data_IF_222682087502
#
_entry.id   IF_222682087502
#
_cell.length_a   1.000
_cell.length_b   1.000
_cell.length_c   1.000
_cell.angle_alpha   90.00
_cell.angle_beta   90.00
_cell.angle_gamma   90.00
#
_symmetry.space_group_name_H-M   'P 1'
#
loop_
_entity.id
_entity.type
_entity.pdbx_description
1 polymer ?
#
# COMPACT_ATOMS: atom_id res chain seq x y z
N UNK A 1 -12.13 30.32 -9.28
CA UNK A 1 -12.76 29.57 -7.15
C UNK A 1 -11.60 29.91 -7.02
N UNK A 2 -10.45 30.61 -6.46
CA UNK A 2 -8.81 30.31 -5.73
C UNK A 2 -8.90 30.34 -4.54
N UNK A 3 -8.53 28.81 -3.85
CA UNK A 3 -8.45 28.26 -2.51
C UNK A 3 -7.03 28.73 -2.02
N UNK A 4 -7.33 29.91 -2.46
CA UNK A 4 -5.91 30.91 -2.26
C UNK A 4 -6.33 31.00 -0.21
N UNK A 5 -5.50 29.67 0.22
CA UNK A 5 -4.87 29.84 1.69
C UNK A 5 -4.04 31.41 2.06
N UNK A 6 -4.33 32.45 1.68
CA UNK A 6 -2.90 33.46 2.25
C UNK A 6 -3.17 34.05 3.32
N UNK A 7 -3.20 33.05 4.65
CA UNK A 7 -2.98 33.08 5.71
C UNK A 7 -3.47 31.79 6.36
N UNK A 8 -2.55 32.16 7.36
CA UNK A 8 -2.42 30.71 8.20
C UNK A 8 -3.45 30.67 9.05
N UNK A 9 -4.95 29.89 8.24
CA UNK A 9 -5.62 28.93 8.96
C UNK A 9 -4.86 27.10 8.98
N UNK A 10 -5.59 26.75 10.12
CA UNK A 10 -4.76 25.24 10.19
C UNK A 10 -5.75 24.61 9.15
N UNK A 11 -4.87 23.38 8.64
CA UNK A 11 -4.87 21.87 8.06
C UNK A 11 -6.26 21.43 8.40
N UNK A 12 -6.58 21.32 9.67
CA UNK A 12 -7.85 20.95 10.10
C UNK A 12 -9.22 22.04 9.45
N UNK A 13 -8.98 23.24 9.56
CA UNK A 13 -9.47 24.06 9.02
C UNK A 13 -9.92 23.58 7.85
N UNK A 14 -8.62 23.64 7.27
CA UNK A 14 -8.92 23.52 5.39
C UNK A 14 -9.42 22.15 5.37
N UNK A 15 -9.28 21.25 6.05
CA UNK A 15 -9.81 20.14 5.45
C UNK A 15 -11.19 20.05 6.09
N UNK A 16 -11.98 20.77 7.05
CA UNK A 16 -13.30 21.25 6.81
C UNK A 16 -14.33 22.29 5.57
N UNK A 17 -13.23 22.79 5.41
CA UNK A 17 -13.86 23.69 4.41
C UNK A 17 -13.62 22.65 2.97
N UNK A 18 -13.31 22.08 3.13
CA UNK A 18 -13.02 20.96 1.45
C UNK A 18 -13.89 20.23 1.91
N UNK A 19 -14.49 19.55 3.30
CA UNK A 19 -15.38 18.59 3.49
C UNK A 19 -16.50 19.55 3.24
N UNK A 20 -17.02 20.24 3.51
CA UNK A 20 -18.11 21.36 3.13
C UNK A 20 -18.87 21.01 2.01
N UNK A 21 -17.79 21.23 1.37
CA UNK A 21 -17.75 21.47 -0.17
C UNK A 21 -17.75 20.25 -1.28
N UNK A 22 -17.69 19.54 -0.34
CA UNK A 22 -16.85 18.12 -1.59
C UNK A 22 -18.65 17.03 -1.07
N UNK A 23 -19.21 16.53 -2.12
CA UNK A 23 -20.44 15.62 -1.40
C UNK A 23 -19.42 13.79 -1.60
N UNK A 24 -17.82 14.26 -1.40
CA UNK A 24 -17.33 12.72 -1.25
C UNK A 24 -16.62 12.79 0.14
N UNK A 25 -16.22 12.23 1.00
CA UNK A 25 -15.38 11.80 1.86
C UNK A 25 -13.72 12.84 1.77
N UNK A 26 -13.34 13.58 2.30
CA UNK A 26 -12.70 14.28 2.02
C UNK A 26 -11.27 13.59 2.71
N UNK A 27 -10.55 13.12 1.96
CA UNK A 27 -8.93 12.42 2.46
C UNK A 27 -7.95 13.60 2.74
N UNK A 28 -6.71 12.71 2.97
CA UNK A 28 -5.91 13.82 3.50
C UNK A 28 -4.89 13.80 2.45
N UNK A 29 -4.77 13.23 1.34
CA UNK A 29 -4.44 13.46 0.12
C UNK A 29 -5.00 14.72 -0.59
N UNK A 30 -6.29 14.84 -0.45
CA UNK A 30 -7.21 16.06 -1.19
C UNK A 30 -6.60 17.30 -0.04
N UNK A 31 -6.43 17.24 0.83
CA UNK A 31 -6.10 18.57 1.93
C UNK A 31 -4.70 19.00 1.32
N UNK A 32 -3.72 17.37 0.76
CA UNK A 32 -2.32 18.16 0.20
C UNK A 32 -2.62 18.41 -0.62
N UNK A 33 -3.19 18.28 -1.96
CA UNK A 33 -3.33 18.92 -2.91
C UNK A 33 -3.75 20.22 -3.10
N UNK A 34 -5.00 20.96 -2.04
CA UNK A 34 -4.73 21.71 -1.79
C UNK A 34 -4.14 23.06 -1.23
N UNK A 35 -3.49 22.36 -0.32
CA UNK A 35 -2.25 23.02 0.43
C UNK A 35 -0.68 23.74 0.15
N UNK A 36 -0.50 22.69 -0.71
CA UNK A 36 1.13 22.93 -1.17
C UNK A 36 0.89 23.89 -2.80
N UNK A 37 0.11 23.67 -3.41
CA UNK A 37 -0.28 24.32 -4.79
C UNK A 37 -0.56 26.00 -4.83
N UNK A 38 0.51 26.60 -4.90
CA UNK A 38 0.71 28.06 -4.72
C UNK A 38 -0.36 28.83 -5.89
N UNK A 39 -0.58 28.31 -7.08
CA UNK A 39 -1.59 28.53 -8.20
C UNK A 39 -2.31 27.64 -8.62
N UNK A 40 -3.16 27.41 -8.81
CA UNK A 40 -3.88 26.79 -9.82
C UNK A 40 -3.57 26.70 -11.44
N UNK A 41 -2.86 25.48 -12.35
CA UNK A 41 -2.48 25.45 -13.23
C UNK A 41 -3.32 25.38 -14.31
N UNK A 42 -4.75 25.11 -14.08
CA UNK A 42 -6.02 25.26 -14.91
C UNK A 42 -6.27 23.76 -15.21
N UNK A 43 -6.03 22.62 -14.79
CA UNK A 43 -6.23 21.41 -14.55
C UNK A 43 -6.10 20.47 -13.25
N UNK A 44 -5.02 20.66 -12.65
CA UNK A 44 -5.27 20.25 -11.35
C UNK A 44 -4.59 20.71 -10.47
N UNK A 45 -5.28 20.96 -9.13
CA UNK A 45 -4.39 21.59 -7.79
C UNK A 45 -2.52 20.54 -7.30
N UNK A 46 -2.21 20.60 -7.67
CA UNK A 46 -0.96 19.45 -7.88
C UNK A 46 0.06 20.24 -8.10
N UNK A 47 1.51 20.57 -7.55
CA UNK A 47 2.18 20.79 -7.75
C UNK A 47 3.15 19.54 -8.60
N UNK A 48 3.61 20.22 -10.10
CA UNK A 48 4.38 19.38 -10.90
C UNK A 48 6.01 18.55 -9.57
N UNK A 49 6.38 19.51 -8.53
CA UNK A 49 7.42 18.57 -7.67
C UNK A 49 6.60 17.72 -6.86
N UNK A 50 5.65 17.43 -6.54
CA UNK A 50 4.59 16.85 -5.37
C UNK A 50 3.69 15.67 -6.54
N UNK A 51 3.88 15.47 -8.12
CA UNK A 51 3.16 14.50 -8.47
C UNK A 51 3.02 13.10 -8.40
N UNK A 52 4.43 12.93 -8.71
CA UNK A 52 4.52 11.68 -7.78
C UNK A 52 4.70 11.02 -6.51
N UNK A 53 4.77 11.89 -5.50
CA UNK A 53 4.13 11.85 -4.54
C UNK A 53 2.43 11.61 -4.00
N UNK A 54 1.82 12.47 -5.01
CA UNK A 54 0.51 11.45 -5.11
C UNK A 54 0.25 10.32 -5.75
N UNK A 55 0.66 10.19 -6.66
CA UNK A 55 1.07 8.83 -7.92
C UNK A 55 0.93 7.46 -6.70
N UNK A 56 2.26 7.84 -5.85
CA UNK A 56 2.63 6.69 -5.15
C UNK A 56 1.85 6.65 -3.94
N UNK A 57 1.21 7.42 -3.27
CA UNK A 57 0.22 7.48 -2.11
C UNK A 57 -1.28 6.36 -2.45
N UNK A 58 -1.69 6.96 -4.20
CA UNK A 58 -2.70 6.36 -5.08
C UNK A 58 -2.54 4.74 -4.95
N UNK A 59 -1.26 4.36 -5.20
CA UNK A 59 -0.98 3.16 -5.69
C UNK A 59 -0.63 2.22 -4.20
N UNK A 60 0.22 3.06 -3.16
CA UNK A 60 0.37 2.09 -1.79
C UNK A 60 -1.56 2.20 -1.43
N UNK A 61 -2.38 3.02 -1.33
CA UNK A 61 -3.79 2.91 -0.53
C UNK A 61 -4.63 1.94 -1.66
N UNK A 62 -4.48 1.81 -3.19
CA UNK A 62 -5.13 0.96 -4.13
C UNK A 62 -4.30 -0.67 -3.52
N UNK A 63 -3.13 -0.94 -3.22
CA UNK A 63 -2.45 -2.15 -2.72
C UNK A 63 -2.87 -2.49 -1.59
N UNK A 64 -3.21 -1.54 -0.33
CA UNK A 64 -3.47 -2.14 0.96
C UNK A 64 -5.32 -2.24 0.69
N UNK A 65 -5.54 -1.86 -0.50
CA UNK A 65 -7.50 -2.09 -0.15
C UNK A 65 -7.24 -3.58 -0.76
N UNK A 66 -6.65 -3.94 -2.25
CA UNK A 66 -6.54 -5.06 -2.70
C UNK A 66 -5.96 -6.29 -1.86
N UNK A 67 -4.83 -6.20 -0.66
CA UNK A 67 -4.86 -6.75 -0.06
C UNK A 67 -5.70 -6.94 1.03
N UNK A 68 -6.90 -6.52 1.18
CA UNK A 68 -7.66 -6.06 2.37
C UNK A 68 -6.47 -5.54 3.88
N UNK A 69 -5.70 -4.90 3.72
CA UNK A 69 -5.20 -4.46 5.00
C UNK A 69 -5.95 -3.52 5.67
N UNK A 70 -5.77 -3.43 6.48
CA UNK A 70 -6.70 -2.21 8.19
C UNK A 70 -5.35 -0.85 7.81
N UNK A 71 -5.30 -0.06 6.89
CA UNK A 71 -4.08 0.68 6.61
C UNK A 71 -5.01 2.01 6.58
N UNK A 72 -5.04 2.69 7.51
CA UNK A 72 -5.24 4.53 7.23
C UNK A 72 -4.56 5.29 6.47
N UNK A 73 -5.39 5.82 5.49
CA UNK A 73 -4.92 7.36 4.79
C UNK A 73 -3.75 8.08 5.21
N UNK A 74 -3.84 8.06 6.85
CA UNK A 74 -2.49 9.11 7.60
C UNK A 74 -1.22 8.32 8.19
N UNK A 75 -1.86 6.83 7.82
CA UNK A 75 -0.32 6.03 8.06
C UNK A 75 0.46 5.74 6.42
N UNK A 76 -0.46 5.81 5.51
CA UNK A 76 0.11 5.36 4.07
C UNK A 76 0.75 6.94 4.02
N UNK A 77 0.62 8.16 4.25
CA UNK A 77 1.10 9.35 4.18
C UNK A 77 1.95 9.42 4.75
N UNK A 78 1.99 8.99 6.39
CA UNK A 78 3.30 9.27 6.94
C UNK A 78 4.68 8.28 6.91
N UNK A 79 4.54 7.44 6.06
CA UNK A 79 5.21 6.12 6.17
C UNK A 79 5.91 7.10 4.39
N UNK A 80 5.22 7.52 3.60
CA UNK A 80 5.72 8.03 2.30
C UNK A 80 6.48 9.51 2.82
N UNK A 81 5.69 10.28 3.38
CA UNK A 81 6.92 11.53 3.50
C UNK A 81 7.43 11.62 4.63
N UNK A 82 8.25 9.78 4.99
CA UNK A 82 9.36 9.80 5.86
C UNK A 82 9.32 10.35 7.37
N UNK A 83 7.77 9.90 7.60
CA UNK A 83 7.27 10.53 9.12
C UNK A 83 7.53 12.05 9.68
N UNK A 84 7.88 12.22 10.71
CA UNK A 84 8.18 13.32 11.59
C UNK A 84 9.30 13.90 11.36
N UNK A 85 9.34 15.01 10.96
CA UNK A 85 10.66 16.13 10.82
C UNK A 85 11.51 16.08 12.21
N UNK A 86 12.60 17.30 11.99
CA UNK A 86 13.23 17.31 13.33
C UNK A 86 12.48 18.46 14.30
N UNK A 87 11.90 18.92 14.04
CA UNK A 87 10.85 19.60 14.52
C UNK A 87 9.28 18.92 14.85
N UNK A 88 9.08 17.53 14.95
CA UNK A 88 7.98 16.65 15.13
C UNK A 88 6.88 17.23 13.75
N UNK A 89 6.81 17.39 13.04
CA UNK A 89 6.13 17.69 11.61
C UNK A 89 6.18 16.78 11.01
N UNK A 90 4.91 16.29 10.35
CA UNK A 90 4.66 15.64 9.41
C UNK A 90 4.54 16.59 7.99
N UNK A 91 5.04 16.51 7.01
CA UNK A 91 5.20 16.88 5.70
C UNK A 91 4.21 16.88 5.03
N UNK A 92 3.19 18.36 4.90
CA UNK A 92 1.93 18.39 4.22
C UNK A 92 0.88 18.25 5.20
N UNK A 93 1.19 17.89 6.24
CA UNK A 93 -0.33 17.76 7.08
C UNK A 93 -0.49 18.71 8.38
N UNK A 94 0.06 19.80 8.53
CA UNK A 94 0.02 21.24 9.12
C UNK A 94 -0.28 20.71 10.83
N UNK A 95 -1.38 20.97 11.75
CA UNK A 95 -1.54 20.60 12.75
C UNK A 95 -2.28 19.67 13.18
N UNK A 96 -2.26 18.65 11.84
CA UNK A 96 -2.93 17.30 12.11
C UNK A 96 -1.50 16.82 12.56
N UNK A 97 -0.34 17.29 12.61
CA UNK A 97 0.46 16.68 12.71
C UNK A 97 0.46 15.91 14.54
N UNK A 98 0.13 16.59 15.00
CA UNK A 98 -0.26 16.66 16.68
C UNK A 98 -0.95 15.11 16.57
N UNK A 99 -2.54 14.74 15.60
CA UNK A 99 -2.78 13.65 15.80
C UNK A 99 -2.21 12.39 15.38
N UNK A 100 -1.07 12.87 14.26
CA UNK A 100 -0.29 11.44 13.48
C UNK A 100 1.16 11.23 14.99
N UNK A 101 1.04 11.52 16.27
CA UNK A 101 1.98 11.47 16.93
C UNK A 101 1.73 9.69 17.45
N UNK A 102 0.67 9.14 17.30
CA UNK A 102 0.76 7.87 17.58
C UNK A 102 0.99 6.54 16.77
N UNK A 103 1.38 7.52 15.30
CA UNK A 103 2.37 6.75 14.27
C UNK A 103 3.63 6.76 14.49
N UNK A 104 4.27 7.45 15.50
CA UNK A 104 5.62 7.43 15.71
C UNK A 104 6.26 6.17 16.40
N UNK A 105 6.69 5.23 15.30
CA UNK A 105 7.54 4.38 15.93
C UNK A 105 8.09 3.93 17.21
N UNK A 106 7.53 3.39 17.97
CA UNK A 106 7.60 3.61 19.53
C UNK A 106 8.97 2.43 19.91
N UNK A 107 9.36 2.20 18.51
CA UNK A 107 10.96 1.59 18.36
C UNK A 107 11.85 2.54 18.48
N UNK A 108 11.63 3.48 17.94
CA UNK A 108 12.45 4.81 18.02
C UNK A 108 13.44 5.40 19.02
N UNK A 109 12.95 5.05 20.61
CA UNK A 109 13.34 5.17 21.63
C UNK A 109 14.42 4.25 22.22
N UNK A 110 14.14 2.94 22.11
CA UNK A 110 14.98 2.05 22.39
C UNK A 110 16.33 1.55 20.98
N UNK A 111 17.40 2.06 21.36
CA UNK A 111 18.28 1.54 20.45
C UNK A 111 18.40 -0.11 20.03
N UNK A 112 18.56 0.01 18.84
CA UNK A 112 18.33 -1.83 18.48
C UNK A 112 19.33 -2.64 19.08
N UNK A 113 18.35 -3.37 20.19
CA UNK A 113 19.22 -4.33 20.91
C UNK A 113 19.82 -5.63 19.82
N UNK A 114 20.88 -5.72 20.10
CA UNK A 114 21.29 -6.78 19.16
C UNK A 114 20.89 -8.27 19.17
N UNK A 115 20.39 -8.51 20.65
CA UNK A 115 19.08 -9.23 20.73
C UNK A 115 18.07 -9.35 19.56
N UNK A 116 17.19 -8.11 19.34
CA UNK A 116 16.11 -8.36 18.33
C UNK A 116 16.63 -8.88 16.68
N UNK A 117 18.31 -8.46 16.20
CA UNK A 117 18.40 -8.89 14.89
C UNK A 117 18.81 -10.41 15.44
N UNK A 118 19.10 -11.00 15.97
CA UNK A 118 19.83 -12.30 16.53
C UNK A 118 18.18 -13.02 16.24
N UNK A 119 17.27 -12.68 16.92
CA UNK A 119 15.72 -13.20 17.13
C UNK A 119 15.23 -13.48 15.87
N UNK A 120 15.18 -12.50 14.66
CA UNK A 120 14.74 -12.28 13.58
C UNK A 120 15.49 -13.37 12.82
N UNK A 121 16.93 -13.37 12.58
CA UNK A 121 17.49 -14.35 11.83
C UNK A 121 17.41 -15.93 12.52
N UNK A 122 17.36 -16.12 13.49
CA UNK A 122 16.74 -17.19 14.50
C UNK A 122 15.45 -17.63 13.70
N UNK A 123 14.59 -16.84 13.33
CA UNK A 123 13.42 -17.40 12.86
C UNK A 123 12.98 -17.51 11.53
N UNK A 124 13.99 -16.68 11.35
CA UNK A 124 14.39 -16.47 9.39
C UNK A 124 14.48 -17.94 9.24
N UNK A 125 15.38 -18.44 9.78
CA UNK A 125 16.39 -19.79 9.92
C UNK A 125 15.05 -21.26 9.76
N UNK A 126 14.54 -21.21 10.89
CA UNK A 126 13.16 -21.82 11.44
C UNK A 126 12.17 -21.73 10.47
N UNK A 127 12.17 -20.58 10.03
CA UNK A 127 10.77 -20.85 8.78
C UNK A 127 11.37 -21.73 7.52
N UNK A 128 12.73 -21.43 7.08
CA UNK A 128 13.36 -22.06 5.88
C UNK A 128 13.05 -23.67 6.42
N UNK A 129 13.61 -23.72 7.70
CA UNK A 129 13.29 -25.30 7.83
C UNK A 129 12.27 -25.99 7.91
N UNK A 130 11.06 -25.10 8.03
CA UNK A 130 9.75 -25.28 8.08
C UNK A 130 9.25 -25.66 6.86
N UNK A 131 9.52 -24.61 5.76
CA UNK A 131 9.46 -24.65 4.44
C UNK A 131 9.72 -26.12 3.55
N UNK A 132 11.13 -26.22 4.03
CA UNK A 132 12.03 -27.51 3.27
C UNK A 132 11.85 -28.49 3.66
N UNK A 133 10.70 -28.85 5.02
CA UNK A 133 9.72 -29.91 5.39
C UNK A 133 8.44 -30.33 4.96
N UNK A 134 7.59 -28.65 4.54
CA UNK A 134 6.42 -28.54 4.31
C UNK A 134 6.51 -29.45 2.81
N UNK A 135 7.57 -29.05 1.54
CA UNK A 135 8.00 -29.33 0.13
C UNK A 135 7.98 -30.99 0.57
N UNK A 136 9.01 -31.04 1.14
CA UNK A 136 9.28 -32.46 1.49
C UNK A 136 8.00 -33.58 1.81
N UNK A 137 6.73 -33.01 2.66
CA UNK A 137 5.67 -33.94 3.06
C UNK A 137 4.56 -33.37 1.47
N UNK A 138 4.82 -32.65 0.71
CA UNK A 138 4.05 -32.15 -0.05
C UNK A 138 4.52 -33.42 -1.66
N UNK A 139 5.75 -33.71 -1.74
CA UNK A 139 6.32 -34.48 -2.78
C UNK A 139 5.78 -35.78 -2.39
N UNK A 140 6.47 -36.16 -1.03
CA UNK A 140 5.71 -37.54 -0.34
C UNK A 140 4.48 -37.79 -0.77
N UNK A 141 3.78 -36.97 -0.40
CA UNK A 141 2.39 -36.88 -0.34
C UNK A 141 1.65 -37.28 -1.86
N UNK A 142 2.27 -36.60 -2.87
CA UNK A 142 2.13 -36.13 -4.55
C UNK A 142 2.05 -37.84 -4.84
N UNK A 143 3.65 -38.18 -4.44
CA UNK A 143 4.03 -39.34 -4.97
C UNK A 143 3.31 -40.33 -4.14
N UNK A 144 2.69 -40.62 -3.18
CA UNK A 144 2.19 -41.79 -2.31
C UNK A 144 0.31 -41.92 -3.26
N UNK A 145 -0.07 -40.04 -3.55
CA UNK A 145 -1.07 -40.58 -4.32
C UNK A 145 -0.56 -40.96 -5.87
N UNK A 146 0.10 -40.25 -6.51
CA UNK A 146 0.10 -41.49 -8.28
C UNK A 146 0.36 -42.54 -7.72
N UNK A 147 1.28 -43.41 -6.93
CA UNK A 147 1.46 -45.03 -6.74
C UNK A 147 -0.25 -45.02 -6.57
N UNK A 148 -0.98 -44.76 -5.54
CA UNK A 148 -2.43 -45.26 -5.35
C UNK A 148 -3.09 -44.92 -6.92
N UNK A 149 -3.14 -44.02 -7.24
CA UNK A 149 -3.90 -43.48 -8.73
C UNK A 149 -3.48 -44.26 -9.95
N UNK A 150 -2.49 -45.38 -9.69
CA UNK A 150 -2.50 -45.67 -10.70
C UNK A 150 -1.34 -45.16 -12.49
N UNK A 151 -0.63 -44.25 -11.87
CA UNK A 151 0.38 -43.95 -13.06
C UNK A 151 -0.42 -42.20 -13.90
N UNK A 152 -1.05 -42.01 -14.02
CA UNK A 152 -1.69 -41.37 -15.32
C UNK A 152 -3.04 -39.58 -14.01
N UNK A 153 -1.45 -38.58 -13.70
CA UNK A 153 -1.95 -37.55 -13.24
C UNK A 153 -1.56 -36.52 -14.51
N UNK A 154 -2.08 -35.60 -14.79
CA UNK A 154 -2.12 -34.69 -15.96
C UNK A 154 -0.44 -33.81 -15.63
N UNK A 155 0.31 -34.14 -16.36
CA UNK A 155 1.59 -32.87 -16.20
C UNK A 155 0.63 -31.47 -15.57
N UNK A 156 1.26 -30.59 -15.01
CA UNK A 156 1.22 -29.52 -15.48
C UNK A 156 0.71 -28.49 -16.13
N UNK A 157 -0.15 -28.08 -16.71
CA UNK A 157 -0.84 -27.35 -17.83
C UNK A 157 0.46 -26.56 -18.06
N UNK A 158 1.31 -26.50 -19.39
CA UNK A 158 1.81 -25.03 -19.90
C UNK A 158 0.59 -24.13 -20.44
N UNK A 159 0.61 -23.09 -19.93
CA UNK A 159 0.02 -22.04 -19.84
C UNK A 159 -0.63 -21.58 -21.38
N UNK A 160 0.40 -22.27 -22.36
CA UNK A 160 -0.37 -21.48 -23.44
C UNK A 160 -0.83 -22.75 -24.77
N UNK A 161 -1.94 -23.25 -24.05
CA UNK A 161 -3.09 -24.18 -25.51
C UNK A 161 -4.07 -23.38 -25.13
N UNK A 162 -4.33 -22.21 -24.98
CA UNK A 162 -5.57 -21.43 -25.36
C UNK A 162 -6.39 -21.85 -26.52
N UNK A 163 -7.21 -22.89 -27.00
CA UNK A 163 -8.90 -22.76 -27.85
C UNK A 163 -8.69 -21.82 -28.86
N UNK A 164 -8.24 -22.76 -30.05
CA UNK A 164 -9.43 -22.74 -31.19
C UNK A 164 -10.45 -23.35 -31.65
N UNK A 165 -11.42 -23.98 -31.53
CA UNK A 165 -12.84 -24.59 -31.39
C UNK A 165 -13.35 -23.15 -32.42
N UNK A 166 -13.20 -23.52 -33.88
CA UNK A 166 -13.66 -22.99 -34.61
C UNK A 166 -15.03 -23.92 -35.31
N UNK A 167 -16.09 -23.77 -34.55
CA UNK A 167 -17.65 -24.51 -35.65
C UNK A 167 -17.78 -23.66 -36.47
N UNK A 168 -17.95 -23.65 -38.19
CA UNK A 168 -18.62 -23.34 -38.99
C UNK A 168 -19.75 -23.64 -39.11
N UNK A 169 -20.66 -23.35 -38.87
CA UNK A 169 -22.15 -24.05 -39.81
C UNK A 169 -21.89 -23.36 -41.45
N UNK A 170 -22.71 -23.94 -42.04
CA UNK A 170 -23.92 -23.55 -43.38
C UNK A 170 -24.13 -24.48 -44.70
N UNK A 171 -25.13 -25.38 -44.48
CA UNK A 171 -26.07 -25.15 -46.06
C UNK A 171 -25.26 -25.76 -47.49
N UNK A 172 -25.83 -26.35 -47.42
CA UNK A 172 -26.62 -26.53 -49.21
C UNK A 172 -27.55 -27.89 -48.95
#
# INVERSE_FOLDING_TARGET
MGTYTGGSIPFSEHLARLAQKSEAPVTVVDAFKHTKTKKYDGKTWIDPENAQLEADFVQLKQMAEESCLQITDQEIWFELVGGFDQKNRVKGVGDLSEEMKPLKPIYQSRRKSTSDISEIERLRAENEVMKARLDKIELTVAKQIRMMCGGNLPTPRDPDDGMRGSGNGCVA
#
